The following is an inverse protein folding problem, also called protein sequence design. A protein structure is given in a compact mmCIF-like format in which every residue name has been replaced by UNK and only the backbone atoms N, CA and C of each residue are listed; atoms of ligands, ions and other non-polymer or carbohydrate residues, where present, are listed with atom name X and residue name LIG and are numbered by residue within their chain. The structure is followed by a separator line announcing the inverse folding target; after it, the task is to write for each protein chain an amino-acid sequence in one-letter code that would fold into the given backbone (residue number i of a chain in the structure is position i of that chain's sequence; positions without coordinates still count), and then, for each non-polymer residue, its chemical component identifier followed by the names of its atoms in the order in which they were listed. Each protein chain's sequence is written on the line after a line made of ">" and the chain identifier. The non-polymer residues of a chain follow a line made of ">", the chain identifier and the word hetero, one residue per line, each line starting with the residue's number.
data_IF_307377640490
#
_entry.id   IF_307377640490
#
_cell.length_a   1.000
_cell.length_b   1.000
_cell.length_c   1.000
_cell.angle_alpha   90.00
_cell.angle_beta   90.00
_cell.angle_gamma   90.00
#
_symmetry.space_group_name_H-M   'P 1'
#
loop_
_entity.id
_entity.type
_entity.pdbx_description
1 polymer ?
#
# COMPACT_ATOMS: atom_id res chain seq x y z
N UNK A 1 4.62 -29.60 7.18
CA UNK A 1 4.15 -29.31 8.23
C UNK A 1 2.36 -28.94 7.46
N UNK A 2 1.74 -30.05 7.64
CA UNK A 2 0.25 -30.21 7.39
C UNK A 2 -0.48 -29.01 7.41
N UNK A 3 -1.07 -28.49 6.41
CA UNK A 3 -2.20 -27.89 5.68
C UNK A 3 -3.36 -28.39 6.60
N UNK A 4 -3.83 -27.60 7.22
CA UNK A 4 -4.82 -27.91 8.44
C UNK A 4 -6.39 -28.11 7.30
N UNK A 5 -6.61 -29.01 6.85
CA UNK A 5 -7.53 -29.72 5.55
C UNK A 5 -8.82 -28.96 6.59
N UNK A 6 -9.54 -28.44 5.73
CA UNK A 6 -10.91 -28.23 6.78
C UNK A 6 -12.06 -29.23 7.22
N UNK A 7 -11.85 -29.40 8.09
CA UNK A 7 -13.29 -30.52 8.75
C UNK A 7 -14.58 -30.39 8.46
N UNK A 8 -14.62 -29.50 7.08
CA UNK A 8 -16.29 -29.50 6.72
C UNK A 8 -16.45 -30.78 5.76
N UNK A 9 -16.82 -31.54 5.41
CA UNK A 9 -16.96 -32.52 4.02
C UNK A 9 -18.16 -31.78 3.29
N UNK A 10 -18.57 -30.20 3.23
CA UNK A 10 -18.90 -29.72 2.03
C UNK A 10 -17.78 -28.27 1.63
N UNK A 11 -16.54 -28.37 2.09
CA UNK A 11 -16.09 -26.91 1.96
C UNK A 11 -15.06 -27.07 0.62
N UNK A 12 -15.69 -26.58 0.12
CA UNK A 12 -14.53 -26.34 -1.67
C UNK A 12 -13.55 -25.60 -1.25
N UNK A 13 -12.87 -24.80 0.00
CA UNK A 13 -12.07 -24.39 -0.06
C UNK A 13 -10.50 -24.58 -0.68
N UNK A 14 -10.72 -24.96 -1.77
CA UNK A 14 -9.89 -25.05 -2.94
C UNK A 14 -9.18 -23.58 -3.37
N UNK A 15 -8.03 -23.24 -2.70
CA UNK A 15 -7.17 -22.11 -3.14
C UNK A 15 -7.18 -22.75 -4.89
N UNK A 16 -7.58 -21.51 -5.30
CA UNK A 16 -6.96 -21.44 -6.92
C UNK A 16 -5.33 -21.41 -7.11
N UNK A 17 -4.63 -21.65 -7.65
CA UNK A 17 -3.31 -21.45 -7.50
C UNK A 17 -3.02 -20.37 -8.23
N UNK A 18 -1.91 -19.65 -7.47
CA UNK A 18 -1.67 -18.27 -8.41
C UNK A 18 -1.46 -18.19 -9.75
N UNK A 19 -2.28 -17.65 -10.35
CA UNK A 19 -1.39 -17.29 -11.94
C UNK A 19 -0.07 -17.40 -12.24
N UNK A 20 0.93 -16.46 -11.44
CA UNK A 20 2.08 -16.89 -11.68
C UNK A 20 3.08 -17.28 -10.13
N UNK A 21 3.77 -18.33 -10.92
CA UNK A 21 4.93 -18.50 -9.18
C UNK A 21 5.49 -17.31 -8.52
N UNK A 22 5.62 -17.28 -7.59
CA UNK A 22 6.20 -16.29 -6.82
C UNK A 22 8.14 -16.60 -7.15
N UNK A 23 8.86 -15.86 -6.88
CA UNK A 23 10.27 -15.71 -6.44
C UNK A 23 10.41 -16.43 -5.72
N UNK A 24 11.73 -17.38 -5.95
CA UNK A 24 12.29 -17.97 -4.64
C UNK A 24 12.27 -17.24 -3.41
N UNK A 25 12.55 -15.92 -3.41
CA UNK A 25 12.56 -15.54 -2.09
C UNK A 25 12.03 -14.67 -1.54
N UNK A 26 10.50 -14.29 -2.33
CA UNK A 26 9.11 -14.20 -2.16
C UNK A 26 8.87 -14.27 -0.39
N UNK A 27 8.67 -15.11 0.40
CA UNK A 27 8.65 -15.05 1.89
C UNK A 27 9.67 -14.37 2.31
N UNK A 28 10.54 -14.25 2.26
CA UNK A 28 11.83 -13.65 2.85
C UNK A 28 11.69 -12.54 2.32
N UNK A 29 11.41 -12.09 1.56
CA UNK A 29 10.82 -10.31 1.14
C UNK A 29 9.86 -9.32 1.66
N UNK A 30 8.47 -10.59 1.68
CA UNK A 30 7.38 -9.89 1.80
C UNK A 30 7.69 -10.15 4.25
N UNK A 31 8.51 -10.82 4.41
CA UNK A 31 8.57 -10.85 6.14
C UNK A 31 9.68 -9.93 6.25
N UNK A 32 10.11 -9.43 5.51
CA UNK A 32 11.28 -8.22 6.06
C UNK A 32 10.43 -7.00 6.40
N UNK A 33 10.54 -6.70 7.66
CA UNK A 33 9.96 -5.27 8.67
C UNK A 33 10.21 -3.83 7.68
N UNK A 34 9.74 -3.20 7.46
CA UNK A 34 9.77 -2.07 6.75
C UNK A 34 10.28 -1.05 7.81
N UNK A 35 11.53 -0.31 7.12
CA UNK A 35 12.15 0.87 7.89
C UNK A 35 11.12 1.74 8.42
N UNK A 36 11.59 2.33 9.80
CA UNK A 36 10.51 3.53 10.05
C UNK A 36 10.29 4.71 9.83
N UNK A 37 10.94 4.99 8.71
CA UNK A 37 10.36 6.33 7.76
C UNK A 37 9.51 6.07 7.14
N UNK A 38 9.85 4.50 6.24
CA UNK A 38 8.84 4.08 5.24
C UNK A 38 7.44 3.73 5.86
N UNK A 39 7.26 2.84 7.00
CA UNK A 39 6.34 3.07 7.89
C UNK A 39 5.30 4.36 7.81
N UNK A 40 6.20 5.01 8.25
CA UNK A 40 5.45 6.25 8.40
C UNK A 40 4.95 7.31 7.41
N UNK A 41 5.45 6.94 5.99
CA UNK A 41 5.00 7.46 4.98
C UNK A 41 3.59 6.50 4.74
N UNK A 42 3.48 5.11 4.70
CA UNK A 42 2.80 4.57 4.24
C UNK A 42 1.64 4.69 5.44
N UNK A 43 1.35 4.95 6.65
CA UNK A 43 0.40 5.53 7.29
C UNK A 43 -0.03 6.68 6.79
N UNK A 44 1.27 8.31 6.62
CA UNK A 44 0.43 8.79 6.19
C UNK A 44 0.03 9.06 4.65
N UNK A 45 0.44 8.36 3.59
CA UNK A 45 -0.49 7.49 2.58
C UNK A 45 -1.91 7.15 2.53
N UNK A 46 -1.97 6.07 3.69
CA UNK A 46 -3.28 5.82 3.95
C UNK A 46 -3.99 6.37 4.92
N UNK A 47 -3.70 7.34 6.04
CA UNK A 47 -4.22 8.49 6.41
C UNK A 47 -4.97 9.44 5.57
N UNK A 48 -4.37 9.76 4.77
CA UNK A 48 -4.31 10.75 3.95
C UNK A 48 -5.04 10.90 2.19
N UNK A 49 -5.20 9.25 2.04
CA UNK A 49 -5.82 8.60 0.89
C UNK A 49 -4.57 8.97 -0.20
N UNK A 50 -3.92 9.49 -0.35
CA UNK A 50 -2.55 9.70 -1.38
C UNK A 50 -1.98 8.60 -1.53
N UNK A 51 -1.55 8.55 -3.13
CA UNK A 51 -0.99 7.62 -3.61
C UNK A 51 0.68 7.12 -2.87
N UNK A 52 1.06 5.88 -2.96
CA UNK A 52 2.95 5.83 -2.20
C UNK A 52 3.54 5.55 -3.26
N UNK A 53 4.63 5.61 -3.15
CA UNK A 53 5.94 5.50 -3.92
C UNK A 53 6.88 6.75 -4.36
N UNK A 54 7.59 6.98 -5.11
CA UNK A 54 8.54 8.13 -5.75
C UNK A 54 7.42 9.46 -6.00
N UNK A 55 8.13 10.32 -6.04
CA UNK A 55 7.43 11.95 -5.61
C UNK A 55 6.54 11.88 -6.64
N UNK A 56 7.76 11.75 -8.18
CA UNK A 56 7.07 12.12 -9.44
C UNK A 56 6.14 10.97 -9.45
N UNK A 57 6.07 9.55 -9.39
CA UNK A 57 4.89 8.86 -9.49
C UNK A 57 3.73 9.19 -8.40
N UNK A 58 3.36 9.81 -7.34
CA UNK A 58 2.83 10.54 -6.77
C UNK A 58 2.04 11.27 -7.48
N UNK A 59 2.98 12.67 -8.09
CA UNK A 59 2.22 14.12 -8.81
C UNK A 59 1.53 13.35 -9.52
N UNK A 60 2.17 12.41 -10.70
CA UNK A 60 1.76 12.03 -11.62
C UNK A 60 -0.09 11.11 -11.49
N UNK A 61 0.21 10.36 -10.41
CA UNK A 61 -0.85 9.61 -10.25
C UNK A 61 -1.93 10.29 -9.69
N UNK A 62 -1.52 11.38 -8.49
CA UNK A 62 -2.70 12.03 -8.12
C UNK A 62 -3.26 13.10 -9.24
N UNK A 63 -2.72 13.36 -10.17
CA UNK A 63 -2.92 13.90 -11.31
C UNK A 63 -3.85 13.34 -12.08
N UNK A 64 -3.52 11.89 -12.32
CA UNK A 64 -4.56 11.04 -13.33
C UNK A 64 -5.91 10.80 -12.45
N UNK A 65 -5.74 10.43 -11.37
CA UNK A 65 -6.84 9.92 -9.97
C UNK A 65 -7.86 11.34 -9.80
N UNK A 66 -6.94 11.98 -9.85
CA UNK A 66 -8.29 13.32 -9.56
C UNK A 66 -7.78 13.83 -7.80
N UNK A 67 -6.33 12.79 -7.35
CA UNK A 67 -5.98 13.03 -6.17
C UNK A 67 -5.26 14.11 -5.70
N UNK A 68 -4.80 15.21 -6.57
CA UNK A 68 -3.99 16.41 -6.14
C UNK A 68 -4.14 17.43 -5.16
N UNK A 69 -5.31 17.04 -4.28
CA UNK A 69 -5.88 17.58 -2.95
C UNK A 69 -5.16 16.95 -1.63
N UNK A 70 -5.18 15.42 -1.98
CA UNK A 70 -4.25 14.39 -0.66
C UNK A 70 -3.30 14.64 -0.57
N UNK A 71 -2.11 15.17 -1.74
CA UNK A 71 -0.83 15.72 -1.60
C UNK A 71 -0.58 16.85 -0.89
N UNK A 72 -1.94 18.15 -1.07
CA UNK A 72 -1.51 19.91 -0.47
C UNK A 72 -2.11 19.04 1.17
N UNK A 73 -1.12 20.48 1.97
CA UNK A 73 -1.52 20.24 3.54
C UNK A 73 -3.09 20.40 4.13
N UNK A 74 -3.41 19.53 5.22
CA UNK A 74 -4.63 19.60 5.72
C UNK A 74 -5.13 20.81 6.07
N UNK A 75 -6.53 21.29 5.78
CA UNK A 75 -6.99 22.68 5.95
C UNK A 75 -6.82 23.91 5.33
N UNK A 76 -7.33 24.60 5.82
CA UNK A 76 -6.95 26.24 4.91
C UNK A 76 -5.63 26.43 4.59
N UNK A 77 -4.85 26.82 3.39
CA UNK A 77 -3.34 27.08 2.77
C UNK A 77 -3.58 28.72 3.33
N UNK A 78 -2.22 28.80 4.68
CA UNK A 78 -1.88 29.94 5.03
C UNK A 78 -1.92 31.14 4.30
N UNK A 79 -2.29 32.12 4.60
CA UNK A 79 -2.10 33.26 3.74
C UNK A 79 -0.54 33.47 3.86
N UNK A 80 -0.11 33.27 2.28
CA UNK A 80 1.09 34.06 2.07
C UNK A 80 1.60 34.90 3.06
N UNK A 81 2.58 34.31 4.10
CA UNK A 81 3.48 35.57 5.04
C UNK A 81 4.23 36.40 3.77
N UNK A 82 3.69 37.60 2.87
CA UNK A 82 4.63 38.29 1.92
C UNK A 82 6.34 38.05 2.94
N UNK A 83 6.96 37.59 2.47
CA UNK A 83 8.68 37.77 3.31
C UNK A 83 9.09 38.96 2.72
#
# INVERSE_FOLDING_TARGET
>A
MAEKSCANPHCTCQAEPAPVEPPTEWLQRIDQPFFNNELTMLRTCVNRQQPFGTADWQMTTAATLGLSSTLRGRGRPRKHSKK
#
